data_IF_697444120453
#
_entry.id   IF_697444120453
#
_cell.length_a   1.000
_cell.length_b   1.000
_cell.length_c   1.000
_cell.angle_alpha   90.00
_cell.angle_beta   90.00
_cell.angle_gamma   90.00
#
_symmetry.space_group_name_H-M   'P 1'
#
loop_
_entity.id
_entity.type
_entity.pdbx_description
1 polymer ?
#
# COMPACT_ATOMS: atom_id res chain seq x y z
N UNK A 1 -26.74 -34.36 42.37
CA UNK A 1 -27.09 -32.95 42.21
C UNK A 1 -26.06 -32.40 41.86
N UNK A 2 -25.00 -33.44 42.16
CA UNK A 2 -23.53 -33.29 41.38
C UNK A 2 -22.78 -33.61 40.00
N UNK A 3 -23.69 -34.41 39.24
CA UNK A 3 -23.10 -34.99 37.81
C UNK A 3 -23.83 -34.09 36.82
N UNK A 4 -24.83 -33.06 37.22
CA UNK A 4 -25.59 -32.02 36.27
C UNK A 4 -24.36 -30.68 36.38
N UNK A 5 -23.90 -30.39 37.21
CA UNK A 5 -23.10 -29.20 37.45
C UNK A 5 -21.70 -29.42 36.57
N UNK A 6 -21.14 -30.44 36.72
CA UNK A 6 -20.32 -31.08 35.64
C UNK A 6 -20.20 -31.17 34.35
N UNK A 7 -21.64 -31.52 34.06
CA UNK A 7 -22.06 -31.31 32.29
C UNK A 7 -22.40 -29.76 32.04
N UNK A 8 -22.39 -28.93 32.55
CA UNK A 8 -22.76 -28.15 32.99
C UNK A 8 -21.71 -26.83 32.48
N UNK A 9 -20.77 -26.92 33.45
CA UNK A 9 -19.19 -26.97 33.01
C UNK A 9 -18.32 -26.97 31.97
N UNK A 10 -18.74 -28.28 31.54
CA UNK A 10 -17.84 -28.84 30.35
C UNK A 10 -18.86 -28.23 29.38
N UNK A 11 -19.95 -27.98 29.01
CA UNK A 11 -20.63 -26.88 28.28
C UNK A 11 -19.96 -25.50 27.85
N UNK A 12 -19.85 -25.04 28.52
CA UNK A 12 -19.27 -23.57 29.15
C UNK A 12 -17.80 -23.47 28.40
N UNK A 13 -16.88 -24.30 28.84
CA UNK A 13 -15.27 -24.61 27.99
C UNK A 13 -15.30 -24.96 26.66
N UNK A 14 -16.60 -25.57 26.18
CA UNK A 14 -16.47 -25.88 24.60
C UNK A 14 -16.73 -24.33 23.68
N UNK A 15 -17.26 -22.98 24.29
CA UNK A 15 -17.92 -22.03 23.19
C UNK A 15 -16.81 -20.97 23.22
N UNK A 16 -15.17 -21.37 23.74
CA UNK A 16 -13.90 -20.84 23.13
C UNK A 16 -13.22 -20.92 22.03
N UNK A 17 -13.90 -22.03 21.12
CA UNK A 17 -13.39 -22.07 19.85
C UNK A 17 -13.03 -21.06 18.88
N UNK A 18 -12.93 -19.70 19.80
CA UNK A 18 -12.44 -18.83 18.66
C UNK A 18 -11.93 -18.99 17.13
N UNK A 19 -12.75 -19.23 16.08
CA UNK A 19 -11.35 -19.16 15.10
C UNK A 19 -10.37 -17.87 14.97
N UNK A 20 -9.70 -18.11 15.50
CA UNK A 20 -8.07 -17.10 14.83
C UNK A 20 -8.26 -17.59 13.59
N UNK A 21 -9.53 -16.50 12.43
CA UNK A 21 -8.82 -16.52 11.09
C UNK A 21 -6.87 -16.03 11.56
N UNK A 22 -6.73 -17.21 10.86
CA UNK A 22 -5.46 -16.78 10.20
C UNK A 22 -5.20 -16.10 9.38
N UNK A 23 -4.83 -14.61 9.90
CA UNK A 23 -4.78 -13.50 9.08
C UNK A 23 -4.09 -13.89 7.79
N UNK A 24 -4.52 -13.43 6.38
CA UNK A 24 -3.89 -13.71 5.57
C UNK A 24 -2.41 -13.26 5.43
N UNK A 25 -1.38 -13.53 4.97
CA UNK A 25 -0.06 -13.49 4.70
C UNK A 25 -0.46 -12.45 3.55
N UNK A 26 0.20 -11.11 3.91
CA UNK A 26 0.58 -10.10 2.92
C UNK A 26 0.83 -10.20 1.33
N UNK A 27 0.23 -9.48 0.53
CA UNK A 27 0.82 -10.02 -0.61
C UNK A 27 1.96 -9.09 -1.32
N UNK A 28 3.20 -9.87 -1.77
CA UNK A 28 4.40 -8.96 -1.95
C UNK A 28 4.62 -9.03 -3.42
N UNK A 29 5.18 -7.70 -3.87
CA UNK A 29 5.61 -7.88 -5.38
C UNK A 29 6.90 -7.36 -5.38
N UNK A 30 7.66 -7.83 -6.06
CA UNK A 30 9.00 -7.50 -6.01
C UNK A 30 9.23 -6.88 -7.62
N UNK A 31 9.97 -5.40 -7.10
CA UNK A 31 10.83 -4.53 -8.27
C UNK A 31 11.90 -3.69 -8.20
N UNK A 32 12.98 -3.50 -9.02
CA UNK A 32 13.98 -2.49 -8.65
C UNK A 32 13.75 -1.58 -7.96
N UNK A 33 14.75 -0.97 -7.02
CA UNK A 33 14.61 0.13 -6.50
C UNK A 33 14.94 1.62 -7.50
N UNK A 34 14.50 2.55 -7.43
CA UNK A 34 14.49 4.11 -8.17
C UNK A 34 15.87 4.28 -8.21
N UNK A 35 16.74 3.70 -7.42
CA UNK A 35 17.95 4.01 -7.65
C UNK A 35 18.61 3.74 -8.50
N UNK A 36 18.52 1.57 -8.69
CA UNK A 36 18.64 0.94 -9.53
C UNK A 36 18.55 1.24 -11.09
N UNK A 37 16.62 1.35 -11.08
CA UNK A 37 16.55 1.77 -12.15
C UNK A 37 17.18 3.27 -13.09
N UNK A 38 17.42 4.38 -12.21
CA UNK A 38 17.80 6.19 -12.28
C UNK A 38 19.56 5.60 -13.12
N UNK A 39 20.26 4.61 -12.33
CA UNK A 39 21.65 4.91 -12.69
C UNK A 39 21.63 3.44 -14.04
N UNK A 40 20.43 3.05 -14.62
CA UNK A 40 20.56 2.11 -16.05
C UNK A 40 19.73 2.78 -17.00
N UNK A 41 19.13 4.19 -16.70
CA UNK A 41 18.22 4.59 -17.20
C UNK A 41 16.67 4.41 -17.90
N UNK A 42 16.74 3.38 -16.75
CA UNK A 42 15.16 2.74 -16.91
C UNK A 42 14.16 3.70 -16.82
N UNK A 43 14.04 4.78 -16.57
CA UNK A 43 12.94 6.24 -16.87
C UNK A 43 13.00 6.23 -17.70
N UNK A 44 11.38 7.23 -17.54
CA UNK A 44 10.24 8.00 -18.81
C UNK A 44 10.20 9.00 -17.81
N UNK A 45 9.91 9.99 -18.86
CA UNK A 45 8.80 11.16 -18.20
C UNK A 45 7.37 11.36 -19.06
N UNK A 46 6.84 11.46 -17.69
CA UNK A 46 5.50 11.69 -18.08
C UNK A 46 4.83 13.06 -17.76
N UNK A 47 3.65 13.30 -18.52
CA UNK A 47 3.40 15.12 -18.00
C UNK A 47 2.11 14.70 -17.19
N UNK A 48 2.43 15.30 -15.57
CA UNK A 48 1.08 14.90 -15.05
C UNK A 48 0.57 17.01 -14.72
N UNK A 49 -0.78 17.12 -14.80
CA UNK A 49 -1.01 18.59 -14.20
C UNK A 49 -0.19 19.41 -15.36
N UNK A 50 0.17 19.29 -16.65
CA UNK A 50 0.99 20.46 -17.34
C UNK A 50 2.25 20.07 -16.76
N UNK A 51 3.13 19.23 -15.88
CA UNK A 51 3.87 19.13 -14.71
C UNK A 51 4.69 18.36 -15.74
N UNK A 52 6.34 18.08 -16.18
CA UNK A 52 7.15 16.97 -16.76
C UNK A 52 7.65 16.43 -15.34
N UNK A 53 7.73 15.23 -15.20
CA UNK A 53 7.52 14.37 -14.20
C UNK A 53 8.54 12.89 -14.77
N UNK A 54 9.46 12.88 -13.98
CA UNK A 54 10.43 11.63 -14.50
C UNK A 54 9.89 10.51 -13.27
N UNK A 55 9.52 9.16 -14.09
CA UNK A 55 9.42 8.46 -13.34
C UNK A 55 10.41 6.66 -13.62
N UNK A 56 10.36 6.22 -13.39
CA UNK A 56 10.63 5.19 -13.47
C UNK A 56 10.26 4.15 -14.62
N UNK A 57 10.58 3.23 -15.35
CA UNK A 57 10.16 2.34 -16.65
C UNK A 57 9.87 1.09 -16.26
N UNK A 58 9.32 0.71 -15.11
CA UNK A 58 9.53 -0.98 -14.78
C UNK A 58 9.38 -1.83 -16.25
N UNK A 59 8.68 -1.52 -16.73
CA UNK A 59 8.03 -1.99 -17.96
C UNK A 59 8.96 -2.36 -18.99
N UNK A 60 9.80 -1.43 -19.24
CA UNK A 60 11.17 -1.49 -20.01
C UNK A 60 12.27 -2.04 -19.08
N UNK A 61 12.51 -1.98 -17.81
CA UNK A 61 13.75 -2.57 -16.90
C UNK A 61 13.16 -4.09 -17.16
N UNK A 62 12.03 -4.20 -17.14
CA UNK A 62 11.81 -5.96 -17.01
C UNK A 62 12.37 -6.93 -18.32
N UNK A 63 11.82 -5.63 -19.10
CA UNK A 63 11.73 -6.60 -20.91
C UNK A 63 13.03 -7.00 -21.35
N UNK A 64 13.72 -5.43 -20.44
CA UNK A 64 15.44 -5.20 -21.58
C UNK A 64 16.38 -6.20 -20.40
N UNK A 65 16.27 -5.73 -19.47
CA UNK A 65 17.33 -6.46 -18.21
C UNK A 65 16.78 -8.07 -17.93
N UNK A 66 17.99 -9.16 -18.59
CA UNK A 66 17.41 -10.31 -18.33
C UNK A 66 17.93 -10.63 -16.79
N UNK A 67 18.79 -10.06 -16.45
CA UNK A 67 20.06 -10.05 -15.03
C UNK A 67 18.33 -9.57 -13.72
N UNK A 68 17.94 -8.77 -14.02
CA UNK A 68 16.53 -8.23 -13.50
C UNK A 68 15.73 -9.26 -13.12
N UNK A 69 15.01 -9.79 -14.38
CA UNK A 69 14.27 -11.18 -14.32
C UNK A 69 14.39 -12.50 -13.16
N UNK A 70 15.86 -12.48 -13.33
CA UNK A 70 16.09 -13.94 -12.69
C UNK A 70 16.50 -13.53 -11.51
N UNK A 71 17.01 -12.05 -10.92
CA UNK A 71 17.02 -11.39 -9.47
C UNK A 71 15.54 -11.42 -9.14
N UNK A 72 14.76 -10.74 -9.16
CA UNK A 72 13.57 -10.36 -9.13
C UNK A 72 12.44 -12.08 -9.12
N UNK A 73 12.76 -13.05 -9.75
CA UNK A 73 12.50 -14.03 -9.27
C UNK A 73 13.15 -14.89 -8.57
N UNK A 74 14.44 -15.08 -8.05
CA UNK A 74 14.90 -15.74 -7.02
C UNK A 74 14.65 -15.24 -5.66
N UNK A 75 14.36 -13.93 -5.59
CA UNK A 75 13.52 -13.25 -4.35
C UNK A 75 12.45 -13.32 -4.18
N UNK A 76 11.42 -13.32 -4.91
CA UNK A 76 10.26 -13.98 -5.01
C UNK A 76 10.14 -15.51 -4.69
N UNK A 77 11.52 -16.45 -5.39
CA UNK A 77 11.41 -17.72 -4.53
C UNK A 77 12.07 -17.88 -2.94
N UNK A 78 12.85 -17.09 -2.80
CA UNK A 78 13.29 -16.74 -1.13
C UNK A 78 11.56 -15.94 -0.50
N UNK A 79 11.28 -15.39 -0.78
CA UNK A 79 10.04 -15.17 0.11
C UNK A 79 8.63 -15.70 -0.02
N UNK A 80 8.64 -16.67 -1.18
CA UNK A 80 7.78 -17.65 -1.00
C UNK A 80 7.77 -18.92 -0.36
N UNK A 81 9.12 -19.02 -0.08
CA UNK A 81 9.39 -20.30 0.58
C UNK A 81 9.98 -19.46 2.30
N UNK A 82 9.47 -18.74 2.50
CA UNK A 82 9.37 -17.98 3.86
C UNK A 82 7.70 -17.88 4.18
N UNK A 83 7.13 -18.10 3.30
CA UNK A 83 5.10 -18.04 3.68
C UNK A 83 4.77 -17.13 3.13
N UNK A 84 5.60 -16.39 2.01
CA UNK A 84 4.85 -14.68 1.62
C UNK A 84 3.77 -14.67 0.52
N UNK A 85 2.84 -14.66 0.28
CA UNK A 85 2.67 -14.78 -1.39
C UNK A 85 3.24 -13.70 -2.54
N UNK A 86 3.84 -14.09 -3.19
CA UNK A 86 4.14 -13.18 -4.32
C UNK A 86 3.61 -13.14 -5.53
N UNK A 87 3.30 -11.87 -6.11
CA UNK A 87 2.48 -11.48 -7.65
C UNK A 87 3.82 -10.86 -8.38
N UNK A 88 3.81 -11.71 -10.00
CA UNK A 88 4.60 -11.35 -10.44
C UNK A 88 4.25 -10.33 -11.23
N UNK A 89 5.07 -9.07 -11.33
CA UNK A 89 5.20 -7.78 -11.62
C UNK A 89 4.64 -7.94 -13.18
N UNK A 90 5.38 -8.70 -14.28
CA UNK A 90 4.94 -8.78 -15.90
C UNK A 90 3.82 -9.21 -16.10
N UNK A 91 3.61 -10.35 -15.19
CA UNK A 91 1.80 -11.12 -15.25
C UNK A 91 1.15 -9.76 -15.09
N UNK A 92 1.03 -9.07 -13.87
CA UNK A 92 0.28 -8.16 -13.14
C UNK A 92 0.17 -6.93 -14.12
N UNK A 93 1.10 -6.80 -14.56
CA UNK A 93 1.46 -5.70 -15.86
C UNK A 93 0.12 -5.63 -17.10
N UNK A 94 0.40 -7.08 -17.96
CA UNK A 94 0.26 -7.77 -18.19
C UNK A 94 -1.72 -7.57 -18.53
N UNK A 95 -2.15 -8.24 -17.26
CA UNK A 95 -3.35 -8.55 -16.91
C UNK A 95 -3.84 -7.00 -17.00
N UNK A 96 -3.28 -6.00 -16.52
CA UNK A 96 -3.74 -4.60 -16.46
C UNK A 96 -3.67 -3.69 -18.24
N UNK A 97 -3.12 -3.90 -18.66
CA UNK A 97 -2.60 -3.25 -19.95
C UNK A 97 -4.06 -4.04 -20.69
N UNK A 98 -4.45 -5.33 -20.67
CA UNK A 98 -5.16 -5.86 -21.44
C UNK A 98 -6.77 -5.26 -20.71
N UNK A 99 -6.74 -5.21 -19.71
CA UNK A 99 -7.99 -4.77 -18.91
C UNK A 99 -8.37 -2.85 -19.60
N UNK A 100 -7.34 -2.48 -19.38
CA UNK A 100 -7.27 -0.74 -20.28
C UNK A 100 -7.22 -1.23 -21.34
N UNK A 101 -7.14 -1.62 -22.32
CA UNK A 101 -7.64 -1.61 -23.68
C UNK A 101 -9.13 -2.19 -23.94
N UNK A 102 -9.40 -2.93 -23.00
CA UNK A 102 -10.88 -3.27 -22.69
C UNK A 102 -11.80 -2.11 -22.47
N UNK A 103 -11.21 -1.02 -21.31
CA UNK A 103 -11.91 -0.25 -21.30
C UNK A 103 -11.77 1.27 -21.83
N UNK A 104 -10.91 1.16 -22.50
CA UNK A 104 -11.00 2.27 -23.53
C UNK A 104 -11.92 2.25 -24.74
N UNK A 105 -12.10 0.91 -25.33
CA UNK A 105 -13.46 0.35 -26.17
C UNK A 105 -14.47 0.94 -25.14
N UNK A 106 -14.75 1.13 -24.19
CA UNK A 106 -16.37 1.38 -23.31
C UNK A 106 -16.30 2.68 -22.98
N UNK A 107 -14.86 3.28 -22.61
CA UNK A 107 -14.93 4.70 -22.12
C UNK A 107 -14.76 5.76 -23.15
N UNK A 108 -14.84 5.63 -24.35
CA UNK A 108 -14.74 7.19 -25.20
C UNK A 108 -15.37 8.73 -24.99
N UNK A 109 -16.07 8.38 -23.50
CA UNK A 109 -16.68 10.15 -23.30
C UNK A 109 -16.24 10.17 -22.12
N UNK A 110 -15.46 9.55 -20.89
CA UNK A 110 -15.48 10.08 -19.65
C UNK A 110 -14.06 11.26 -19.62
N UNK A 111 -14.51 12.40 -19.19
CA UNK A 111 -13.41 13.25 -19.63
C UNK A 111 -12.60 13.21 -17.56
N UNK A 112 -11.38 13.62 -17.91
CA UNK A 112 -9.96 14.12 -17.29
C UNK A 112 -10.26 13.26 -15.93
N UNK A 113 -9.38 12.20 -16.05
CA UNK A 113 -8.62 11.29 -15.20
C UNK A 113 -7.57 11.81 -14.74
N UNK A 114 -7.10 12.11 -13.73
CA UNK A 114 -5.56 12.03 -13.07
C UNK A 114 -4.73 11.27 -13.76
N UNK A 115 -3.79 11.37 -14.50
CA UNK A 115 -3.02 10.48 -15.15
C UNK A 115 -2.09 9.43 -13.83
N UNK A 116 -2.77 8.72 -13.66
CA UNK A 116 -1.93 7.95 -12.10
C UNK A 116 -0.05 7.07 -13.10
N UNK A 117 0.69 7.22 -12.14
CA UNK A 117 1.97 6.59 -12.61
C UNK A 117 1.44 5.35 -12.86
N UNK A 118 2.42 4.62 -13.84
CA UNK A 118 2.10 2.78 -13.63
C UNK A 118 2.48 2.48 -12.68
N UNK A 119 3.28 2.84 -11.62
CA UNK A 119 3.49 1.82 -10.39
C UNK A 119 1.87 2.36 -9.62
N UNK A 120 1.10 3.55 -9.71
CA UNK A 120 0.19 4.03 -8.70
C UNK A 120 -0.95 2.90 -9.12
N UNK A 121 -1.07 2.77 -10.52
CA UNK A 121 -1.93 1.87 -11.22
C UNK A 121 -2.13 0.21 -10.50
N UNK A 122 -0.62 0.14 -10.78
CA UNK A 122 -0.56 -1.33 -10.54
C UNK A 122 -1.09 -1.24 -8.36
N UNK A 123 -0.34 -0.58 -7.88
CA UNK A 123 -1.02 -0.49 -6.53
C UNK A 123 -2.43 -0.48 -6.43
N UNK A 124 -2.72 -0.04 -7.00
CA UNK A 124 -4.60 0.29 -7.22
C UNK A 124 -5.51 -0.74 -7.64
N UNK A 125 -4.96 -1.35 -8.65
CA UNK A 125 -5.43 -2.21 -9.45
C UNK A 125 -5.10 -3.52 -9.30
N UNK A 126 -4.33 -3.69 -9.10
CA UNK A 126 -3.63 -5.48 -8.31
C UNK A 126 -3.25 -5.66 -6.94
N UNK A 127 -3.73 -4.46 -6.09
CA UNK A 127 -3.68 -4.69 -4.38
C UNK A 127 -2.50 -5.66 -4.23
N UNK A 128 -0.90 -5.75 -4.09
CA UNK A 128 -0.59 -6.31 -3.42
C UNK A 128 -0.23 -4.96 -1.72
N UNK A 129 0.04 -5.71 -1.19
CA UNK A 129 0.63 -4.71 0.68
C UNK A 129 1.67 -4.71 0.50
N UNK A 130 2.56 -5.00 0.31
CA UNK A 130 4.36 -4.85 0.14
C UNK A 130 4.76 -4.95 -1.32
N UNK A 131 5.75 -3.99 -1.07
CA UNK A 131 6.71 -3.32 -2.35
C UNK A 131 7.88 -3.74 -1.70
N UNK A 132 8.34 -4.80 -2.50
CA UNK A 132 9.54 -5.08 -2.05
C UNK A 132 10.56 -4.60 -3.63
N UNK A 133 11.42 -3.82 -2.96
CA UNK A 133 12.69 -2.78 -3.81
C UNK A 133 13.47 -3.65 -3.77
N UNK A 134 14.46 -4.06 -4.63
CA UNK A 134 15.68 -4.84 -4.57
C UNK A 134 16.91 -3.55 -5.47
N UNK A 135 17.94 -3.69 -5.22
CA UNK A 135 18.83 -2.68 -5.44
C UNK A 135 20.37 -3.61 -5.08
N UNK A 136 21.23 -3.87 -6.45
CA UNK A 136 22.41 -4.34 -6.42
C UNK A 136 23.50 -3.63 -7.01
N UNK A 137 24.35 -4.26 -6.85
CA UNK A 137 26.06 -3.28 -7.42
C UNK A 137 26.72 -4.80 -7.33
N UNK A 138 27.25 -5.32 -9.05
CA UNK A 138 28.64 -6.34 -9.21
C UNK A 138 29.75 -5.36 -8.97
N UNK A 139 30.14 -5.67 -8.17
CA UNK A 139 31.97 -4.94 -8.54
C UNK A 139 32.89 -6.18 -8.94
N UNK A 140 33.84 -5.78 -9.82
CA UNK A 140 34.87 -6.65 -10.40
C UNK A 140 35.82 -6.45 -9.59
N UNK A 141 36.53 -7.91 -8.89
CA UNK A 141 37.90 -7.79 -8.23
C UNK A 141 39.15 -8.77 -8.79
N UNK A 142 40.23 -8.86 -8.07
CA UNK A 142 41.23 -9.33 -9.06
C UNK A 142 41.07 -10.98 -9.58
N UNK A 143 39.98 -11.53 -8.30
CA UNK A 143 39.55 -13.11 -8.21
C UNK A 143 38.44 -13.60 -8.24
N UNK A 144 37.86 -12.85 -9.22
CA UNK A 144 36.54 -12.76 -9.15
C UNK A 144 35.54 -11.48 -9.12
N UNK A 145 33.92 -12.11 -8.93
CA UNK A 145 33.05 -11.03 -8.74
C UNK A 145 32.57 -11.08 -7.36
N UNK A 146 31.88 -9.90 -6.80
CA UNK A 146 31.46 -9.41 -5.46
C UNK A 146 29.74 -9.14 -5.82
N UNK A 147 28.93 -9.19 -4.85
CA UNK A 147 27.57 -8.64 -5.14
C UNK A 147 27.52 -7.83 -3.95
N UNK A 148 26.77 -6.39 -3.50
CA UNK A 148 26.38 -6.26 -2.93
C UNK A 148 24.60 -5.63 -3.68
N UNK A 149 24.21 -5.93 -1.94
CA UNK A 149 22.37 -6.01 -2.43
C UNK A 149 21.78 -5.35 -0.72
N UNK A 150 20.76 -4.63 -1.36
CA UNK A 150 19.32 -4.29 -0.59
C UNK A 150 18.45 -4.87 -1.18
N UNK A 151 17.79 -4.90 0.16
CA UNK A 151 16.24 -5.26 -0.19
C UNK A 151 15.38 -3.96 0.80
N UNK A 152 14.36 -3.67 0.81
CA UNK A 152 13.28 -2.70 1.32
C UNK A 152 12.22 -3.26 0.84
N UNK A 153 11.56 -3.13 2.10
CA UNK A 153 9.86 -3.50 1.86
C UNK A 153 8.78 -2.42 2.33
N UNK A 154 8.18 -2.07 1.50
CA UNK A 154 7.70 -0.57 1.49
C UNK A 154 6.26 -0.78 2.02
N UNK A 155 4.96 -0.56 2.68
CA UNK A 155 3.84 -1.12 2.88
C UNK A 155 2.76 -0.26 2.13
N UNK A 156 2.31 -0.52 0.87
CA UNK A 156 1.47 -0.02 -0.09
C UNK A 156 0.51 1.22 0.56
N UNK A 157 0.17 0.97 1.62
CA UNK A 157 -1.15 2.14 2.12
C UNK A 157 -0.20 3.34 2.36
N UNK A 158 0.91 2.85 3.52
CA UNK A 158 1.36 4.08 4.47
C UNK A 158 2.40 4.51 3.35
N UNK A 159 3.12 3.86 2.68
CA UNK A 159 4.68 4.41 2.09
C UNK A 159 5.60 4.31 2.94
N UNK A 160 5.29 3.45 4.31
CA UNK A 160 6.52 3.82 5.26
C UNK A 160 7.32 2.30 4.70
N UNK A 161 8.97 2.55 4.95
CA UNK A 161 9.66 1.34 4.52
C UNK A 161 9.27 0.40 6.23
N UNK A 162 8.87 -0.77 5.96
CA UNK A 162 8.91 -1.38 7.11
C UNK A 162 9.77 -2.68 7.32
N UNK A 163 10.38 -3.14 6.57
CA UNK A 163 11.47 -3.77 6.43
C UNK A 163 12.48 -4.11 5.78
N UNK A 164 13.86 -3.97 5.87
CA UNK A 164 15.20 -4.05 5.27
C UNK A 164 16.09 -4.87 5.57
N UNK A 165 17.05 -5.57 4.67
CA UNK A 165 18.11 -6.58 4.35
C UNK A 165 19.27 -5.58 3.89
N UNK A 166 20.19 -6.04 3.94
CA UNK A 166 22.05 -5.88 3.38
C UNK A 166 22.61 -6.92 2.79
N UNK A 167 22.93 -7.10 2.06
CA UNK A 167 24.33 -8.39 2.13
C UNK A 167 25.15 -7.79 1.38
N UNK A 168 26.26 -8.71 1.22
CA UNK A 168 27.38 -9.28 0.05
C UNK A 168 27.69 -10.45 0.48
N UNK A 169 28.05 -10.96 -1.02
CA UNK A 169 28.92 -12.02 -1.50
C UNK A 169 29.84 -11.96 -2.36
N UNK A 170 30.49 -12.97 -2.18
CA UNK A 170 31.79 -13.11 -3.26
C UNK A 170 31.84 -14.62 -3.92
N UNK A 171 31.93 -14.72 -4.96
CA UNK A 171 32.49 -15.89 -5.97
C UNK A 171 32.63 -15.72 -7.36
N UNK A 172 33.51 -16.56 -7.34
CA UNK A 172 33.78 -16.40 -9.03
C UNK A 172 33.27 -16.71 -10.06
N UNK A 173 32.40 -17.64 -9.95
CA UNK A 173 32.26 -18.50 -11.16
C UNK A 173 30.41 -19.03 -10.71
N UNK A 174 29.83 -17.84 -9.92
CA UNK A 174 28.12 -17.96 -9.46
C UNK A 174 27.23 -16.66 -10.52
N UNK A 175 26.66 -17.44 -10.93
CA UNK A 175 25.36 -16.48 -11.81
C UNK A 175 24.89 -15.46 -10.38
N UNK A 176 24.42 -13.69 -11.12
CA UNK A 176 23.98 -12.42 -10.22
C UNK A 176 22.80 -13.44 -9.19
N UNK A 177 22.20 -13.78 -9.25
CA UNK A 177 20.86 -13.98 -8.61
C UNK A 177 21.39 -15.10 -7.39
N UNK A 178 22.40 -15.87 -7.34
CA UNK A 178 22.93 -16.94 -6.81
C UNK A 178 23.33 -15.91 -5.77
N UNK A 179 24.54 -14.78 -6.24
CA UNK A 179 24.93 -14.53 -5.20
C UNK A 179 24.44 -13.43 -4.49
N UNK A 180 23.19 -13.07 -4.88
CA UNK A 180 21.75 -12.47 -4.48
C UNK A 180 21.25 -13.11 -3.19
N UNK A 181 20.96 -14.81 -3.42
CA UNK A 181 20.52 -15.41 -2.48
C UNK A 181 21.97 -15.93 -1.06
N UNK A 182 22.84 -16.08 -1.87
CA UNK A 182 23.98 -16.28 -0.47
C UNK A 182 24.13 -14.97 0.05
N UNK A 183 23.87 -13.66 -0.36
CA UNK A 183 23.95 -12.67 0.26
C UNK A 183 22.63 -12.04 1.40
N UNK A 184 21.86 -12.71 0.71
CA UNK A 184 20.54 -12.53 1.86
C UNK A 184 20.23 -13.23 2.62
N UNK A 185 20.91 -14.70 2.68
CA UNK A 185 20.11 -15.79 3.53
C UNK A 185 20.28 -15.55 4.51
N UNK A 186 21.60 -14.57 5.27
CA UNK A 186 21.73 -14.73 6.41
C UNK A 186 20.89 -13.87 7.49
N UNK A 187 20.46 -12.46 6.27
CA UNK A 187 19.84 -11.31 6.79
C UNK A 187 17.87 -12.04 6.69
N UNK A 188 17.69 -12.76 6.04
CA UNK A 188 15.90 -13.50 6.26
C UNK A 188 15.58 -13.56 7.23
N UNK A 189 16.23 -13.86 8.12
CA UNK A 189 15.51 -14.70 9.44
C UNK A 189 15.36 -12.92 10.41
N UNK A 190 16.33 -11.80 10.39
CA UNK A 190 15.93 -10.80 10.46
C UNK A 190 14.90 -9.94 9.91
N UNK A 191 14.87 -9.90 8.57
CA UNK A 191 13.97 -9.41 7.98
C UNK A 191 12.37 -9.86 7.85
N UNK A 192 12.61 -10.91 7.72
CA UNK A 192 11.03 -11.73 8.00
C UNK A 192 10.51 -11.47 9.47
N UNK A 193 11.32 -11.10 10.05
CA UNK A 193 10.94 -10.51 12.04
C UNK A 193 10.40 -9.58 11.43
N UNK A 194 10.55 -8.20 10.96
CA UNK A 194 10.64 -7.13 11.12
C UNK A 194 9.19 -7.06 10.17
N UNK A 195 9.02 -7.68 9.30
CA UNK A 195 7.82 -8.13 8.77
C UNK A 195 6.84 -8.93 9.04
N UNK A 196 7.05 -9.30 9.85
CA UNK A 196 6.25 -10.21 11.11
C UNK A 196 5.44 -8.92 12.51
N UNK A 197 6.57 -8.19 12.93
CA UNK A 197 5.85 -7.22 13.28
C UNK A 197 5.11 -6.18 12.66
N UNK A 198 5.36 -5.91 10.96
CA UNK A 198 4.46 -4.79 11.26
C UNK A 198 3.45 -5.24 10.55
N UNK A 199 3.27 -6.85 10.18
CA UNK A 199 1.45 -7.24 10.39
C UNK A 199 1.15 -7.41 11.67
N UNK A 200 1.61 -7.92 12.63
CA UNK A 200 1.09 -7.56 13.93
C UNK A 200 0.52 -6.89 14.72
N UNK A 201 1.17 -5.29 14.13
CA UNK A 201 0.98 -3.71 13.87
C UNK A 201 -0.28 -3.79 13.41
N UNK A 202 -0.40 -3.83 11.68
CA UNK A 202 -1.48 -4.04 11.47
C UNK A 202 -3.18 -4.46 12.29
N UNK A 203 -2.75 -6.13 12.56
CA UNK A 203 -3.46 -6.65 13.24
C UNK A 203 -3.80 -6.18 13.85
N UNK A 204 -3.50 -5.65 15.30
CA UNK A 204 -3.60 -5.05 16.20
C UNK A 204 -4.31 -3.58 16.21
N UNK A 205 -3.84 -3.19 15.47
CA UNK A 205 -3.85 -1.03 15.48
C UNK A 205 -4.25 -1.13 14.61
N UNK A 206 -4.90 -1.61 13.48
CA UNK A 206 -5.40 -0.89 12.34
C UNK A 206 -4.21 -0.41 11.08
N UNK A 207 -4.71 -0.61 9.90
CA UNK A 207 -4.12 0.08 8.65
C UNK A 207 -3.64 1.04 8.82
N UNK A 208 -2.97 2.04 8.48
CA UNK A 208 -2.57 3.34 7.92
C UNK A 208 -2.92 3.67 7.04
N UNK A 209 -3.77 5.10 6.66
CA UNK A 209 -3.97 5.67 5.93
C UNK A 209 -3.68 7.09 5.85
N UNK A 210 -3.75 7.78 5.01
CA UNK A 210 -3.59 9.30 4.67
C UNK A 210 -5.15 10.10 4.10
N UNK A 211 -5.76 10.79 4.25
CA UNK A 211 -6.83 11.50 3.83
C UNK A 211 -7.08 12.82 4.63
N UNK A 212 -6.65 13.12 2.94
CA UNK A 212 -6.98 14.96 3.03
C UNK A 212 -8.18 15.09 2.50
N UNK A 213 -8.52 16.11 3.14
CA UNK A 213 -10.53 17.09 2.95
C UNK A 213 -10.14 18.21 2.13
N UNK A 214 -10.96 18.55 1.18
CA UNK A 214 -10.31 19.78 0.21
C UNK A 214 -11.41 20.73 -0.04
N UNK A 215 -11.63 21.83 -0.07
CA UNK A 215 -12.73 22.32 -0.89
C UNK A 215 -12.27 22.78 -2.27
N UNK A 216 -13.60 23.00 -2.86
CA UNK A 216 -13.74 23.44 -4.35
C UNK A 216 -12.89 25.06 -4.22
N UNK A 217 -12.16 25.44 -4.97
CA UNK A 217 -11.76 27.38 -4.77
C UNK A 217 -13.12 28.33 -5.09
N UNK A 218 -13.81 27.58 -5.94
CA UNK A 218 -14.91 28.36 -6.18
C UNK A 218 -16.49 28.09 -5.46
N UNK A 219 -16.00 27.07 -3.92
CA UNK A 219 -17.17 26.92 -3.40
C UNK A 219 -17.46 27.65 -2.41
N UNK A 220 -18.73 27.83 -2.15
CA UNK A 220 -19.44 28.52 -1.09
C UNK A 220 -19.31 28.20 0.46
N UNK A 221 -18.31 26.92 0.43
CA UNK A 221 -18.24 26.11 1.81
C UNK A 221 -17.02 26.46 1.98
N UNK A 222 -16.26 26.57 3.56
CA UNK A 222 -14.86 26.03 3.85
C UNK A 222 -15.31 24.87 5.36
N UNK A 223 -13.94 24.97 5.70
CA UNK A 223 -13.96 23.90 6.50
C UNK A 223 -14.78 24.42 8.10
N UNK A 224 -14.28 25.59 8.60
CA UNK A 224 -15.31 26.55 9.63
C UNK A 224 -16.17 26.82 9.17
N UNK A 225 -16.87 27.18 8.14
CA UNK A 225 -18.58 26.79 8.52
C UNK A 225 -19.31 25.94 9.48
N UNK A 226 -19.80 26.74 9.98
CA UNK A 226 -20.53 25.96 11.35
C UNK A 226 -22.16 25.05 10.38
N UNK A 227 -22.08 24.09 10.88
CA UNK A 227 -23.08 22.62 10.04
C UNK A 227 -24.39 22.73 11.55
N UNK A 228 -24.59 21.71 11.64
CA UNK A 228 -25.75 21.51 12.42
C UNK A 228 -24.85 21.39 13.86
N UNK A 229 -26.14 22.56 14.67
CA UNK A 229 -25.63 22.46 16.55
C UNK A 229 -24.53 23.76 16.63
N UNK A 230 -24.18 24.34 15.58
CA UNK A 230 -22.94 24.89 15.62
C UNK A 230 -21.89 24.74 15.52
N UNK A 231 -21.43 23.67 14.98
CA UNK A 231 -20.19 22.76 15.06
C UNK A 231 -19.57 23.16 13.84
N UNK A 232 -18.04 23.47 13.75
CA UNK A 232 -17.16 23.75 12.68
C UNK A 232 -16.80 22.53 11.86
N UNK A 233 -17.34 22.42 10.36
CA UNK A 233 -17.18 21.24 9.67
C UNK A 233 -15.65 20.65 10.10
N UNK A 234 -14.95 21.48 9.85
CA UNK A 234 -13.54 20.64 10.63
C UNK A 234 -13.91 19.71 11.86
N UNK A 235 -14.37 20.47 12.31
CA UNK A 235 -14.66 19.11 13.77
C UNK A 235 -15.21 18.13 13.45
N UNK A 236 -16.24 18.54 12.81
CA UNK A 236 -17.49 17.49 12.71
C UNK A 236 -16.83 16.20 12.03
N UNK A 237 -15.85 16.75 10.92
CA UNK A 237 -14.96 15.50 10.14
C UNK A 237 -14.11 15.15 11.17
N UNK A 238 -13.93 15.77 11.98
CA UNK A 238 -12.61 15.11 12.97
C UNK A 238 -13.14 14.53 14.02
N UNK A 239 -14.33 14.85 14.37
CA UNK A 239 -14.98 13.82 15.30
C UNK A 239 -15.38 12.38 14.81
N UNK A 240 -15.91 12.29 13.43
CA UNK A 240 -16.15 11.24 12.35
C UNK A 240 -14.92 10.74 12.46
N UNK A 241 -13.58 10.94 11.70
CA UNK A 241 -12.40 10.33 11.97
C UNK A 241 -12.10 9.59 13.16
N UNK A 242 -12.13 10.08 13.68
CA UNK A 242 -12.17 9.53 15.43
C UNK A 242 -12.97 8.56 16.27
N UNK A 243 -14.26 8.88 15.45
CA UNK A 243 -14.94 7.74 15.51
C UNK A 243 -15.46 5.98 15.08
N UNK A 244 -14.48 6.20 13.83
CA UNK A 244 -14.10 5.45 12.77
C UNK A 244 -13.04 5.01 12.82
N UNK A 245 -12.07 5.39 13.34
CA UNK A 245 -10.81 4.69 13.61
C UNK A 245 -10.42 3.83 14.49
N UNK A 246 -9.26 2.85 14.75
CA UNK A 246 -8.77 1.87 15.68
C UNK A 246 -8.82 3.15 16.78
N UNK A 247 -8.99 2.46 18.14
CA UNK A 247 -9.08 3.98 18.98
C UNK A 247 -8.58 4.97 19.23
N UNK A 248 -9.30 5.64 18.23
CA UNK A 248 -9.65 6.88 17.72
C UNK A 248 -8.26 7.63 17.06
N UNK A 249 -7.34 7.01 16.69
CA UNK A 249 -6.22 7.06 16.50
C UNK A 249 -5.76 7.72 14.79
N UNK A 250 -5.75 9.01 15.05
CA UNK A 250 -5.13 10.15 13.90
C UNK A 250 -4.11 11.05 14.31
N UNK A 251 -3.78 11.68 13.21
CA UNK A 251 -3.24 12.71 13.66
C UNK A 251 -3.61 13.66 12.08
N UNK A 252 -4.46 15.51 12.93
CA UNK A 252 -4.47 16.66 11.77
C UNK A 252 -3.09 17.29 12.16
N UNK A 253 -2.50 16.98 10.99
CA UNK A 253 -1.31 17.91 10.60
C UNK A 253 -1.28 18.97 9.60
N UNK A 254 -2.55 19.42 9.04
CA UNK A 254 -2.63 20.32 8.38
C UNK A 254 -4.18 20.57 8.07
N UNK A 255 -4.40 22.08 8.71
CA UNK A 255 -5.71 22.70 8.76
C UNK A 255 -6.35 24.24 8.76
N UNK A 256 -6.97 24.60 7.33
CA UNK A 256 -7.01 25.61 7.01
C UNK A 256 -8.18 25.91 6.54
N UNK A 257 -8.98 27.21 6.23
CA UNK A 257 -10.45 26.94 5.84
C UNK A 257 -10.66 26.08 5.00
N UNK A 258 -9.85 26.04 3.69
CA UNK A 258 -9.84 24.94 2.26
C UNK A 258 -9.64 24.25 2.51
N UNK A 259 -8.94 23.26 4.32
CA UNK A 259 -7.89 21.66 3.35
C UNK A 259 -7.56 21.75 4.84
N UNK A 260 -8.13 20.17 4.99
CA UNK A 260 -7.23 19.93 5.90
C UNK A 260 -6.72 18.34 5.38
N UNK A 261 -5.50 17.93 6.39
CA UNK A 261 -4.76 16.32 6.03
C UNK A 261 -4.66 15.94 7.54
N UNK A 262 -5.16 14.89 7.45
CA UNK A 262 -5.19 13.67 8.71
C UNK A 262 -4.37 12.55 7.65
N UNK A 263 -3.38 12.59 8.85
CA UNK A 263 -2.32 11.65 8.34
C UNK A 263 -2.01 10.86 9.89
N UNK A 264 -1.52 9.12 9.26
CA UNK A 264 -1.33 7.90 10.55
C UNK A 264 -3.11 7.58 10.66
N UNK A 265 -4.14 7.66 9.91
CA UNK A 265 -5.60 7.60 10.35
C UNK A 265 -5.38 5.55 10.54
N UNK A 266 -5.92 5.62 11.74
CA UNK A 266 -5.55 4.04 11.88
C UNK A 266 -6.93 3.06 11.57
N UNK A 267 -7.40 2.85 10.04
CA UNK A 267 -8.53 1.96 10.03
C UNK A 267 -8.32 0.84 10.08
N UNK A 268 -9.85 0.20 10.17
CA UNK A 268 -9.50 -1.43 10.59
C UNK A 268 -9.13 -1.99 9.37
N UNK A 269 -8.82 -3.26 9.30
CA UNK A 269 -8.19 -4.14 8.57
C UNK A 269 -9.42 -4.37 7.47
N UNK A 270 -10.43 -4.94 8.00
CA UNK A 270 -11.60 -5.14 7.25
C UNK A 270 -12.76 -4.09 8.08
N UNK A 271 -14.17 -4.59 6.86
CA UNK A 271 -14.93 -3.63 7.29
C UNK A 271 -16.23 -4.84 8.32
N UNK A 272 -17.34 -4.40 8.10
CA UNK A 272 -18.36 -5.01 9.00
C UNK A 272 -18.80 -6.51 8.37
N UNK A 273 -18.55 -6.17 6.89
CA UNK A 273 -18.63 -7.43 5.60
C UNK A 273 -17.90 -8.36 5.74
N UNK A 274 -16.58 -8.49 5.75
CA UNK A 274 -15.34 -9.02 6.03
C UNK A 274 -14.23 -8.43 4.40
N UNK A 275 -14.37 -7.65 4.46
CA UNK A 275 -13.87 -6.99 3.02
C UNK A 275 -12.90 -6.06 3.89
N UNK A 276 -11.23 -6.18 2.91
CA UNK A 276 -10.29 -5.35 2.66
C UNK A 276 -10.34 -3.79 2.57
N UNK A 277 -9.94 -3.12 3.68
CA UNK A 277 -10.81 -1.37 3.83
C UNK A 277 -9.21 -1.22 3.29
N UNK A 278 -9.86 0.09 2.42
CA UNK A 278 -8.59 0.96 1.77
C UNK A 278 -9.21 2.25 2.20
N UNK A 279 -8.22 3.35 1.92
CA UNK A 279 -8.60 4.67 1.69
C UNK A 279 -9.41 5.45 1.42
N UNK A 280 -10.24 4.48 0.06
CA UNK A 280 -11.03 4.97 -0.85
C UNK A 280 -12.50 4.63 -0.24
N UNK A 281 -12.40 3.55 0.71
CA UNK A 281 -13.56 3.08 1.09
C UNK A 281 -13.88 3.67 2.29
N UNK A 282 -13.24 4.23 3.06
CA UNK A 282 -12.80 4.77 4.18
C UNK A 282 -13.23 5.99 3.74
N UNK A 283 -12.45 7.03 2.92
CA UNK A 283 -13.25 8.05 2.84
C UNK A 283 -14.91 8.19 1.84
N UNK A 284 -15.02 7.14 1.55
CA UNK A 284 -16.69 6.81 0.93
C UNK A 284 -17.55 6.93 2.12
N UNK A 285 -17.42 6.31 2.66
CA UNK A 285 -18.04 6.03 4.05
C UNK A 285 -18.13 7.80 5.13
N UNK A 286 -17.28 7.95 4.91
CA UNK A 286 -17.11 9.90 5.19
C UNK A 286 -18.13 10.52 4.75
N UNK A 287 -17.81 10.48 3.16
CA UNK A 287 -18.66 10.88 2.27
C UNK A 287 -20.03 10.81 2.03
N UNK A 288 -20.53 9.60 2.70
CA UNK A 288 -22.39 9.03 2.61
C UNK A 288 -22.17 10.13 3.98
N UNK A 289 -21.56 10.05 5.16
CA UNK A 289 -22.06 10.83 6.72
C UNK A 289 -22.24 12.20 6.11
N UNK A 290 -21.59 12.84 5.51
CA UNK A 290 -21.48 14.39 5.23
C UNK A 290 -23.13 14.71 4.44
N UNK A 291 -23.29 13.71 3.20
CA UNK A 291 -24.13 13.94 2.51
C UNK A 291 -25.29 13.95 3.52
N UNK A 292 -25.55 13.00 4.74
CA UNK A 292 -26.21 13.23 5.40
C UNK A 292 -26.34 14.60 6.57
N UNK A 293 -25.49 15.29 6.62
CA UNK A 293 -25.06 16.89 6.62
C UNK A 293 -25.27 17.77 6.02
N UNK A 294 -26.22 17.58 4.66
CA UNK A 294 -25.99 18.27 3.50
C UNK A 294 -25.55 18.95 2.65
N UNK A 295 -23.59 18.02 2.88
CA UNK A 295 -22.70 18.27 2.30
C UNK A 295 -22.62 17.60 1.16
N UNK A 296 -22.41 18.15 0.20
CA UNK A 296 -22.12 17.10 -1.32
C UNK A 296 -20.49 17.38 -0.97
N UNK A 297 -19.91 16.17 -1.51
CA UNK A 297 -18.57 15.34 -1.85
C UNK A 297 -18.03 14.41 -2.91
N UNK A 298 -16.90 14.98 -3.45
CA UNK A 298 -16.62 13.94 -4.37
C UNK A 298 -15.09 12.73 -3.68
N UNK A 299 -14.95 11.80 -3.89
CA UNK A 299 -13.49 11.11 -3.64
C UNK A 299 -13.00 11.21 -4.37
N UNK A 300 -11.57 11.61 -4.63
CA UNK A 300 -10.31 11.08 -5.45
C UNK A 300 -9.62 10.33 -4.66
N UNK A 301 -9.05 9.31 -5.07
CA UNK A 301 -8.10 8.17 -4.70
C UNK A 301 -6.64 8.06 -5.28
N UNK A 302 -6.06 7.53 -4.49
CA UNK A 302 -4.22 7.78 -4.86
C UNK A 302 -3.19 6.43 -4.17
N UNK A 303 -3.72 5.34 -5.28
CA UNK A 303 -3.33 4.06 -5.02
C UNK A 303 -3.99 3.46 -3.62
N UNK A 304 -3.62 2.69 -3.03
CA UNK A 304 -4.29 1.81 -1.48
C UNK A 304 -4.54 2.71 -0.21
N UNK A 305 -3.82 3.42 -0.19
CA UNK A 305 -3.39 4.28 1.13
C UNK A 305 -3.49 5.76 0.96
N UNK A 306 -4.08 6.53 0.31
CA UNK A 306 -4.12 8.10 -0.12
C UNK A 306 -5.76 8.28 -1.01
N UNK A 307 -6.11 9.03 0.36
CA UNK A 307 -7.95 9.30 -0.77
C UNK A 307 -7.64 11.18 -0.01
N UNK A 308 -8.38 11.58 -1.15
CA UNK A 308 -8.93 13.15 -1.08
C UNK A 308 -9.90 12.98 -1.60
N UNK A 309 -11.17 13.62 -0.23
CA UNK A 309 -12.60 14.46 0.07
C UNK A 309 -12.28 15.61 -0.68
N UNK A 310 -13.31 16.15 -2.17
CA UNK A 310 -13.02 17.45 -1.92
C UNK A 310 -14.82 17.75 -1.71
N UNK A 311 -15.26 19.07 -1.07
CA UNK A 311 -16.27 19.63 -0.61
C UNK A 311 -16.66 20.29 -1.37
N UNK A 312 -18.60 20.39 -1.66
CA UNK A 312 -19.17 21.30 -2.35
C UNK A 312 -19.35 21.01 -3.95
N UNK A 313 -20.09 21.20 -4.21
CA UNK A 313 -20.05 21.27 -6.03
C UNK A 313 -19.10 22.07 -6.85
N UNK A 314 -18.76 21.67 -7.90
CA UNK A 314 -17.85 22.38 -9.05
C UNK A 314 -18.55 23.60 -9.48
#
# INVERSE_FOLDING_TARGET
MMKSKICLTLLLLCSMITFAQTAKKPTIMVIPSDHWCSIRYFTTVIENQGKKVTVNDYEAAFREDAELHSVANKIGEIMAANGYPVKDYMQEYKSLMDEHVEEEVVMSNAGYMLEETPLDMLRSRVKYDIELRVDWMVHQEKNGRSVSVSIAAIDTYSNKQVAAANGTCNAADKIIARLIEDALNKQMGGFTQQLNNHFADLTNNGREITLQVRVWDSGSITLEDEKAEGVALIDMISSWVEDNTVAGAFNLTSNTDSRAKFEQVRIPMLNDKGRAMDARMFANQLRQYLKTQGVDSKVMNKGLGDATLILGEK
#
